data_IF_050776498685
#
_entry.id   IF_050776498685
#
_cell.length_a   1.000
_cell.length_b   1.000
_cell.length_c   1.000
_cell.angle_alpha   90.00
_cell.angle_beta   90.00
_cell.angle_gamma   90.00
#
_symmetry.space_group_name_H-M   'P 1'
#
loop_
_entity.id
_entity.type
_entity.pdbx_description
1 polymer ?
#
# COMPACT_ATOMS: atom_id res chain seq x y z
N UNK A 1 12.00 20.72 -3.99
CA UNK A 1 11.98 22.28 -3.46
C UNK A 1 10.85 22.61 -2.59
N UNK A 2 9.57 22.65 -2.18
CA UNK A 2 8.69 23.08 -1.03
C UNK A 2 9.36 22.29 0.50
N UNK A 3 9.81 20.36 0.41
CA UNK A 3 10.53 19.99 1.71
C UNK A 3 11.55 21.43 1.80
N UNK A 4 12.68 20.90 1.05
CA UNK A 4 13.67 21.98 1.69
C UNK A 4 13.41 23.24 1.80
N UNK A 5 12.37 24.08 1.26
CA UNK A 5 12.46 25.13 1.65
C UNK A 5 11.78 25.21 3.57
N UNK A 6 10.82 24.10 3.81
CA UNK A 6 10.93 23.95 5.49
C UNK A 6 11.50 23.12 6.10
N UNK A 7 12.81 22.62 5.74
CA UNK A 7 14.15 22.71 6.21
C UNK A 7 13.52 20.66 6.12
N UNK A 8 13.16 20.36 6.11
CA UNK A 8 12.71 18.73 5.93
C UNK A 8 13.63 18.45 4.87
N UNK A 9 14.29 17.15 5.47
CA UNK A 9 14.64 15.96 4.28
C UNK A 9 14.58 15.56 3.63
N UNK A 10 14.59 15.56 2.17
CA UNK A 10 14.06 14.96 0.99
C UNK A 10 14.88 13.27 1.15
N UNK A 11 15.97 12.67 1.79
CA UNK A 11 16.43 11.84 1.21
C UNK A 11 15.36 10.52 1.33
N UNK A 12 14.32 10.84 2.40
CA UNK A 12 12.97 9.45 2.57
C UNK A 12 12.20 9.72 1.30
N UNK A 13 12.09 10.72 0.14
CA UNK A 13 11.44 10.66 -1.11
C UNK A 13 11.74 10.23 -1.69
N UNK A 14 13.49 10.36 -1.98
CA UNK A 14 14.24 10.44 -3.08
C UNK A 14 14.73 8.77 -3.29
N UNK A 15 14.51 8.10 -2.00
CA UNK A 15 14.68 6.40 -1.90
C UNK A 15 13.01 6.12 -2.28
N UNK A 16 12.23 6.27 -2.47
CA UNK A 16 10.90 6.05 -2.85
C UNK A 16 10.97 5.98 -4.82
N UNK A 17 11.74 6.72 -4.99
CA UNK A 17 11.80 6.60 -6.63
C UNK A 17 11.95 4.60 -7.23
N UNK A 18 11.23 4.84 -8.30
CA UNK A 18 11.58 3.81 -9.35
C UNK A 18 13.14 3.46 -9.47
N UNK A 19 13.86 4.75 -9.60
CA UNK A 19 15.41 4.29 -9.95
C UNK A 19 15.96 4.27 -8.83
N UNK A 20 16.19 4.30 -7.64
CA UNK A 20 16.34 3.88 -6.06
C UNK A 20 15.97 3.07 -6.68
N UNK A 21 14.75 2.47 -6.03
CA UNK A 21 14.22 1.23 -5.74
C UNK A 21 15.20 -0.10 -6.60
N UNK A 22 15.16 0.41 -7.69
CA UNK A 22 15.65 -0.34 -9.01
C UNK A 22 17.66 -0.77 -8.55
N UNK A 23 17.96 0.30 -7.93
CA UNK A 23 19.49 -0.09 -7.66
C UNK A 23 19.28 -0.41 -6.41
N UNK A 24 18.40 -0.52 -5.70
CA UNK A 24 18.22 -0.97 -3.69
C UNK A 24 18.23 -2.31 -4.43
N UNK A 25 17.02 -3.26 -5.02
CA UNK A 25 16.61 -4.38 -5.61
C UNK A 25 17.95 -4.90 -5.87
N UNK A 26 18.39 -4.70 -7.25
CA UNK A 26 19.81 -5.04 -7.56
C UNK A 26 20.91 -5.58 -6.57
N UNK A 27 21.15 -4.51 -5.14
CA UNK A 27 22.12 -4.21 -4.53
C UNK A 27 21.99 -5.14 -3.57
N UNK A 28 20.55 -5.36 -2.95
CA UNK A 28 20.03 -6.24 -1.58
C UNK A 28 19.18 -7.40 -2.19
N UNK A 29 19.75 -8.55 -1.81
CA UNK A 29 18.73 -9.91 -2.30
C UNK A 29 18.24 -10.46 -0.61
N UNK A 30 17.80 -11.25 -0.91
CA UNK A 30 16.58 -11.72 0.40
C UNK A 30 17.56 -12.89 0.76
N UNK A 31 17.42 -13.48 2.09
CA UNK A 31 17.90 -14.12 2.40
C UNK A 31 17.81 -15.45 2.46
N UNK A 32 17.96 -16.38 1.89
CA UNK A 32 17.31 -17.91 2.42
C UNK A 32 17.02 -18.02 2.97
N UNK A 33 17.36 -18.21 4.56
CA UNK A 33 17.14 -18.62 5.65
C UNK A 33 15.50 -17.83 6.27
N UNK A 34 14.87 -17.08 5.61
CA UNK A 34 13.76 -16.00 5.88
C UNK A 34 13.01 -16.18 5.09
N UNK A 35 11.46 -16.45 5.73
CA UNK A 35 10.46 -15.96 4.66
C UNK A 35 9.32 -14.93 4.89
N UNK A 36 9.35 -14.41 3.64
CA UNK A 36 9.01 -12.91 2.75
C UNK A 36 7.22 -12.94 2.18
N UNK A 37 6.54 -12.13 3.27
CA UNK A 37 5.51 -12.45 2.63
C UNK A 37 5.14 -10.64 2.21
N UNK A 38 3.92 -10.82 1.24
CA UNK A 38 3.23 -9.18 1.29
C UNK A 38 2.18 -9.20 0.63
N UNK A 39 1.60 -7.96 0.95
CA UNK A 39 0.22 -7.75 1.07
C UNK A 39 -0.16 -6.18 -0.42
N UNK A 40 -1.38 -6.20 -0.95
CA UNK A 40 -0.87 -5.17 -1.84
C UNK A 40 -2.38 -3.87 -1.53
N UNK A 41 -2.42 -3.15 -1.14
CA UNK A 41 -3.74 -2.31 -1.29
C UNK A 41 -4.14 -2.06 -2.09
N UNK A 42 -5.51 -1.96 -2.50
CA UNK A 42 -6.39 -1.37 -4.25
C UNK A 42 -7.46 -0.37 -3.82
N UNK A 43 -7.28 0.49 -4.11
CA UNK A 43 -8.67 1.40 -4.23
C UNK A 43 -9.03 2.14 -5.28
N UNK A 44 -10.22 2.97 -5.12
CA UNK A 44 -10.70 3.79 -6.81
C UNK A 44 -11.42 2.92 -7.43
N UNK A 45 -11.82 3.65 -8.57
CA UNK A 45 -13.10 3.45 -9.13
C UNK A 45 -13.38 1.65 -9.54
N UNK A 46 -14.22 0.55 -9.39
CA UNK A 46 -14.08 -0.24 -9.30
C UNK A 46 -13.84 -1.02 -8.03
N UNK A 47 -13.42 -0.71 -7.45
CA UNK A 47 -12.69 -1.27 -6.16
C UNK A 47 -13.41 -1.51 -4.70
N UNK A 48 -13.49 -2.30 -3.98
CA UNK A 48 -13.99 -2.48 -3.01
C UNK A 48 -14.38 -1.42 -1.76
N UNK A 49 -12.60 -1.16 -1.67
CA UNK A 49 -12.33 0.57 -0.97
C UNK A 49 -12.73 2.16 -2.08
N UNK A 50 -13.16 3.11 -1.15
CA UNK A 50 -13.31 4.15 -1.29
C UNK A 50 -12.37 5.00 -1.62
N UNK A 51 -11.57 5.37 -2.61
CA UNK A 51 -10.75 6.56 -2.93
C UNK A 51 -10.90 7.54 -2.55
N UNK A 52 -10.44 8.57 -1.14
CA UNK A 52 -10.33 9.63 -0.69
C UNK A 52 -9.78 10.83 -1.80
N UNK A 53 -10.55 12.04 -1.71
CA UNK A 53 -10.62 12.64 -2.31
C UNK A 53 -9.18 13.70 -2.56
N UNK A 54 -8.20 13.35 -1.32
CA UNK A 54 -7.22 14.05 -1.28
C UNK A 54 -5.99 13.00 -1.69
N UNK A 55 -6.24 11.58 -2.35
CA UNK A 55 -5.32 10.72 -2.87
C UNK A 55 -5.51 10.43 -4.23
N UNK A 56 -6.95 11.68 -5.02
CA UNK A 56 -7.08 11.06 -6.37
C UNK A 56 -5.66 11.81 -7.28
N UNK A 57 -4.79 12.56 -6.88
CA UNK A 57 -3.74 13.06 -7.88
C UNK A 57 -2.62 11.99 -8.13
N UNK A 58 -2.73 11.38 -6.67
CA UNK A 58 -1.20 10.44 -6.85
C UNK A 58 -2.01 9.32 -6.97
N UNK A 59 -3.61 9.05 -6.73
CA UNK A 59 -3.59 7.42 -7.25
C UNK A 59 -3.66 7.65 -9.14
N UNK A 60 -4.02 8.70 -9.48
CA UNK A 60 -4.14 8.93 -11.02
C UNK A 60 -2.32 9.18 -11.87
N UNK A 61 -1.88 9.61 -10.93
CA UNK A 61 0.04 9.64 -11.09
C UNK A 61 0.39 7.86 -11.39
N UNK A 62 0.03 7.15 -10.34
CA UNK A 62 0.09 5.76 -10.41
C UNK A 62 -0.57 4.86 -11.25
N UNK A 63 -1.70 5.32 -11.67
CA UNK A 63 -2.76 4.64 -12.57
C UNK A 63 -2.02 4.37 -14.19
N UNK A 64 -1.51 5.74 -14.12
CA UNK A 64 -1.31 6.13 -15.49
C UNK A 64 0.25 6.27 -15.97
N UNK A 65 1.09 5.84 -14.94
CA UNK A 65 2.40 5.71 -15.02
C UNK A 65 2.71 4.39 -16.32
N UNK A 66 3.87 4.82 -17.01
CA UNK A 66 4.40 3.89 -17.99
C UNK A 66 5.57 2.79 -17.83
N UNK A 67 5.81 2.70 -16.68
CA UNK A 67 6.71 2.02 -15.76
C UNK A 67 5.87 0.65 -15.55
N UNK A 68 6.15 -0.62 -16.19
CA UNK A 68 4.61 -1.61 -16.07
C UNK A 68 4.60 -1.78 -14.40
N UNK A 69 6.38 -1.79 -13.86
CA UNK A 69 6.05 -2.17 -12.22
C UNK A 69 5.23 -1.46 -11.47
N UNK A 70 5.60 0.12 -11.55
CA UNK A 70 4.82 1.06 -11.32
C UNK A 70 3.94 1.81 -11.61
N UNK A 71 2.81 1.17 -12.44
CA UNK A 71 1.58 1.38 -12.74
C UNK A 71 0.10 0.47 -12.83
N UNK A 72 -1.03 1.08 -13.18
CA UNK A 72 -2.87 0.55 -13.06
C UNK A 72 -3.04 0.65 -11.16
N UNK A 73 -3.80 -0.26 -11.24
CA UNK A 73 -4.39 -0.71 -9.77
C UNK A 73 -3.46 -0.58 -9.11
N UNK A 74 -3.86 0.47 -7.94
CA UNK A 74 -3.11 0.98 -6.71
C UNK A 74 -3.65 1.31 -5.29
N UNK A 75 -2.96 1.65 -4.67
CA UNK A 75 -3.34 2.07 -3.23
C UNK A 75 -3.54 3.56 -3.12
N UNK A 76 -3.31 4.52 -3.91
CA UNK A 76 -3.32 5.45 -4.06
C UNK A 76 -1.50 6.33 -3.93
N UNK A 77 -0.55 5.38 -3.66
CA UNK A 77 0.62 6.03 -3.80
C UNK A 77 1.51 4.86 -4.09
N UNK A 78 1.15 3.66 -3.98
CA UNK A 78 1.68 2.54 -4.18
C UNK A 78 1.31 1.63 -5.31
N UNK A 79 1.78 1.07 -7.07
CA UNK A 79 0.77 0.20 -7.50
C UNK A 79 0.94 -1.54 -6.80
N UNK A 80 0.21 -2.06 -6.95
CA UNK A 80 -0.34 -3.61 -6.89
C UNK A 80 1.18 -4.11 -7.33
N UNK A 81 1.81 -4.08 -8.81
CA UNK A 81 2.66 -4.62 -9.36
C UNK A 81 4.07 -3.97 -8.16
N UNK A 82 4.17 -2.91 -7.82
CA UNK A 82 5.36 -2.38 -6.80
C UNK A 82 5.45 -3.35 -5.47
N UNK A 83 4.13 -3.65 -5.39
CA UNK A 83 3.73 -4.18 -3.88
C UNK A 83 4.15 -6.01 -3.85
N UNK A 84 4.00 -6.84 -4.98
CA UNK A 84 4.31 -7.69 -5.21
C UNK A 84 5.83 -8.14 -5.02
N UNK A 85 6.15 -8.80 -3.67
CA UNK A 85 7.24 -9.58 -2.97
C UNK A 85 7.39 -10.83 -2.44
N UNK A 86 7.99 -11.82 -2.17
CA UNK A 86 8.30 -12.97 -1.40
C UNK A 86 7.31 -13.53 -1.67
N UNK A 87 6.44 -14.65 -1.05
CA UNK A 87 5.46 -15.00 -1.36
C UNK A 87 4.10 -14.15 -1.30
N UNK A 88 3.45 -13.69 -2.61
CA UNK A 88 2.67 -12.47 -2.57
C UNK A 88 1.29 -13.13 -2.30
N UNK A 89 0.11 -12.94 -0.76
CA UNK A 89 -0.67 -13.30 -0.13
C UNK A 89 -1.95 -12.89 -0.83
N UNK A 90 -1.76 -11.75 -1.60
CA UNK A 90 -3.17 -10.91 -2.71
C UNK A 90 -3.65 -9.47 -1.74
N UNK A 91 -4.11 -9.10 -2.37
CA UNK A 91 -4.53 -7.72 -2.76
C UNK A 91 -5.78 -7.14 -1.18
N UNK A 92 -5.72 -6.63 -0.62
CA UNK A 92 -6.64 -6.38 0.71
C UNK A 92 -7.62 -4.76 0.48
N UNK A 93 -8.55 -4.59 0.51
CA UNK A 93 -9.62 -3.28 -0.20
C UNK A 93 -9.19 -1.93 0.86
N UNK A 94 -7.88 -1.66 0.47
CA UNK A 94 -7.67 -0.62 1.42
C UNK A 94 -6.79 0.37 0.60
N UNK A 95 -7.05 1.72 0.35
CA UNK A 95 -6.10 2.44 0.19
C UNK A 95 -4.91 2.69 1.27
N UNK A 96 -3.54 3.36 0.76
CA UNK A 96 -1.95 3.33 1.66
C UNK A 96 -2.58 3.56 3.18
N UNK A 97 -3.51 4.05 3.08
CA UNK A 97 -3.46 5.11 5.06
C UNK A 97 -4.34 3.83 5.65
N UNK A 98 -5.26 3.18 5.41
CA UNK A 98 -6.53 2.20 5.94
C UNK A 98 -5.51 1.07 6.07
N UNK A 99 -4.48 0.85 5.50
CA UNK A 99 -3.60 -0.74 5.50
C UNK A 99 -3.00 -0.65 7.16
N UNK A 100 -2.98 0.61 7.72
CA UNK A 100 -2.45 1.01 9.03
C UNK A 100 -3.66 1.54 10.05
N UNK A 101 -5.03 2.05 9.47
CA UNK A 101 -6.13 2.15 10.59
C UNK A 101 -5.85 3.90 10.31
N UNK A 102 -5.66 4.24 9.27
CA UNK A 102 -5.59 5.95 8.72
C UNK A 102 -6.66 6.17 7.90
N UNK A 103 -8.02 7.10 8.27
CA UNK A 103 -9.23 6.92 7.28
C UNK A 103 -8.61 8.24 6.95
N UNK A 104 -8.58 8.73 5.81
CA UNK A 104 -8.23 10.10 5.14
C UNK A 104 -9.81 10.65 4.33
N UNK A 105 -10.79 9.86 4.57
CA UNK A 105 -11.72 10.29 4.33
C UNK A 105 -12.48 11.32 4.36
N UNK A 106 -12.73 11.74 5.81
CA UNK A 106 -13.73 12.60 6.33
C UNK A 106 -15.17 11.74 6.17
N UNK A 107 -15.27 11.13 5.82
CA UNK A 107 -16.83 10.00 5.92
C UNK A 107 -17.02 9.54 7.16
N UNK A 108 -16.91 9.53 8.21
CA UNK A 108 -16.96 9.09 9.55
C UNK A 108 -18.27 8.51 9.98
N UNK A 109 -19.10 9.62 9.89
CA UNK A 109 -20.45 9.90 9.62
C UNK A 109 -21.57 9.36 9.06
N UNK A 110 -21.40 9.23 7.81
CA UNK A 110 -21.96 8.35 6.85
C UNK A 110 -21.64 7.23 6.47
N UNK A 111 -20.55 6.61 7.07
CA UNK A 111 -20.02 5.40 6.86
C UNK A 111 -20.80 4.01 7.62
N UNK A 112 -21.28 4.59 8.84
CA UNK A 112 -22.37 3.75 9.39
C UNK A 112 -23.80 3.38 9.13
N UNK A 113 -23.87 4.35 7.80
CA UNK A 113 -25.53 4.28 7.22
C UNK A 113 -25.00 3.31 5.76
N UNK A 114 -24.13 3.09 5.25
CA UNK A 114 -23.78 2.94 3.63
C UNK A 114 -22.43 1.25 4.14
N UNK A 115 -23.13 0.57 4.06
CA UNK A 115 -22.17 -0.61 4.17
C UNK A 115 -21.09 -0.82 3.31
N UNK A 116 -20.98 -0.34 2.02
CA UNK A 116 -19.90 -0.58 1.30
C UNK A 116 -18.92 0.84 1.49
N UNK A 117 -19.08 1.50 2.27
CA UNK A 117 -18.16 2.72 3.10
C UNK A 117 -17.53 1.78 4.17
N UNK A 118 -18.12 1.08 4.50
CA UNK A 118 -17.52 0.35 5.91
C UNK A 118 -15.69 0.15 5.27
N UNK A 119 -15.10 0.62 6.20
CA UNK A 119 -13.11 0.95 5.94
C UNK A 119 -12.89 -0.69 6.18
N UNK A 120 -12.10 -1.08 6.04
CA UNK A 120 -11.14 -2.12 5.99
C UNK A 120 -10.94 -2.34 7.31
N UNK A 121 -11.25 -3.32 7.92
CA UNK A 121 -10.88 -4.04 9.45
C UNK A 121 -9.37 -4.12 9.43
N UNK A 122 -8.28 -3.21 9.54
CA UNK A 122 -6.51 -2.98 9.51
C UNK A 122 -6.69 -4.45 11.12
N UNK A 123 -7.13 -4.32 12.00
CA UNK A 123 -6.87 -5.15 13.23
C UNK A 123 -7.07 -6.54 12.64
N UNK A 124 -8.31 -7.02 12.75
CA UNK A 124 -8.55 -8.08 12.09
C UNK A 124 -7.88 -8.91 11.16
N UNK A 125 -7.40 -8.04 10.39
CA UNK A 125 -6.06 -8.48 8.94
C UNK A 125 -5.08 -8.85 9.66
N UNK A 126 -4.04 -7.88 10.72
CA UNK A 126 -3.04 -8.84 11.50
C UNK A 126 -3.31 -9.32 12.54
N UNK A 127 -4.50 -9.74 13.34
CA UNK A 127 -5.09 -10.49 14.16
C UNK A 127 -4.45 -12.19 13.24
N UNK A 128 -5.41 -11.75 11.77
CA UNK A 128 -5.18 -13.11 10.55
C UNK A 128 -3.97 -13.47 10.51
N UNK A 129 -2.90 -12.08 10.30
CA UNK A 129 -1.45 -12.52 9.89
C UNK A 129 -0.60 -13.12 11.02
N UNK A 130 -0.92 -12.40 12.41
CA UNK A 130 -0.50 -13.26 13.71
C UNK A 130 -0.75 -14.64 13.50
N UNK A 131 -2.21 -15.19 13.36
CA UNK A 131 -2.82 -16.42 13.55
C UNK A 131 -1.91 -17.70 12.26
N UNK A 132 -2.00 -16.88 10.83
CA UNK A 132 -1.29 -17.67 9.60
C UNK A 132 0.35 -18.01 10.37
N UNK A 133 1.46 -16.59 10.56
CA UNK A 133 2.80 -17.25 11.36
C UNK A 133 2.40 -18.09 12.30
N UNK A 134 2.08 -17.85 13.38
CA UNK A 134 2.03 -18.88 14.18
C UNK A 134 1.78 -20.07 13.59
N UNK A 135 0.56 -20.27 12.85
CA UNK A 135 0.61 -22.05 12.29
C UNK A 135 1.91 -22.33 11.69
N UNK A 136 2.17 -21.36 10.54
CA UNK A 136 4.13 -21.53 10.48
C UNK A 136 5.19 -22.11 11.28
N UNK A 137 4.85 -21.56 11.96
CA UNK A 137 6.06 -21.65 13.23
C UNK A 137 5.86 -23.26 13.83
N UNK A 138 4.39 -23.71 14.17
CA UNK A 138 4.21 -24.76 14.47
C UNK A 138 4.57 -26.44 13.47
N UNK A 139 4.95 -25.88 12.49
CA UNK A 139 5.07 -26.94 11.28
C UNK A 139 6.70 -26.94 11.22
#
# INVERSE_FOLDING_TARGET
>A
YLLALLNFSTEGVKNLTTYFLREFNEKYHDAPDVKYFSYAGVTGPGEKDYLPPIMYITWAIVFLSDDEKASGRNDGIVAVNSSKWGDYKGEIPADHFKQVGYDLSGLTLIRKLIPCLKPFNHIKFFEKIVNDLKQMENV
#
